data_IF_116575863963
#
_entry.id   IF_116575863963
#
_cell.length_a   1.000
_cell.length_b   1.000
_cell.length_c   1.000
_cell.angle_alpha   90.00
_cell.angle_beta   90.00
_cell.angle_gamma   90.00
#
_symmetry.space_group_name_H-M   'P 1'
#
loop_
_entity.id
_entity.type
_entity.pdbx_description
1 polymer ?
#
# COMPACT_ATOMS: atom_id res chain seq x y z
N UNK A 1 -11.49 12.72 17.30
CA UNK A 1 -11.13 12.15 16.04
C UNK A 1 -10.40 11.44 15.36
N UNK A 2 -9.83 10.86 14.55
CA UNK A 2 -8.75 10.03 14.13
C UNK A 2 -8.56 10.47 12.69
N UNK A 3 -7.41 11.08 12.48
CA UNK A 3 -6.86 11.39 11.30
C UNK A 3 -5.45 11.73 10.94
N UNK A 4 -4.71 11.41 9.65
CA UNK A 4 -3.69 11.39 9.48
C UNK A 4 -2.60 12.80 9.33
N UNK A 5 -1.64 12.50 9.99
CA UNK A 5 -0.49 13.37 10.03
C UNK A 5 0.46 13.27 9.20
N UNK A 6 1.38 13.95 7.96
CA UNK A 6 2.56 13.97 7.78
C UNK A 6 3.28 14.85 8.62
N UNK A 7 4.45 14.07 8.53
CA UNK A 7 6.04 14.70 9.61
C UNK A 7 7.14 14.08 8.55
N UNK A 8 7.50 14.90 8.09
CA UNK A 8 8.66 14.74 6.48
C UNK A 8 7.93 13.85 5.69
N UNK A 9 8.25 12.70 5.13
CA UNK A 9 8.05 11.93 4.03
C UNK A 9 6.71 10.73 4.86
N UNK A 10 6.85 10.72 6.26
CA UNK A 10 6.27 9.61 7.19
C UNK A 10 4.47 10.35 7.49
N UNK A 11 4.00 9.20 7.11
CA UNK A 11 2.48 9.60 7.76
C UNK A 11 2.01 8.76 9.40
N UNK A 12 1.13 9.64 9.98
CA UNK A 12 1.11 8.82 11.30
C UNK A 12 -0.44 9.23 11.52
N UNK A 13 -0.79 7.74 11.95
CA UNK A 13 -2.38 7.77 12.77
C UNK A 13 -2.10 8.68 14.17
N UNK A 14 -3.16 9.67 14.00
CA UNK A 14 -3.34 10.65 15.08
C UNK A 14 -4.62 11.05 15.72
N UNK A 15 -4.98 10.88 16.78
CA UNK A 15 -6.27 11.29 17.89
C UNK A 15 -6.43 12.48 18.18
N UNK A 16 -7.17 13.28 18.07
CA UNK A 16 -7.47 14.65 18.72
C UNK A 16 -8.54 13.87 20.30
N UNK A 17 -7.64 14.29 22.21
CA UNK A 17 -8.07 13.66 22.68
C UNK A 17 -7.91 15.57 23.73
N UNK A 18 -9.44 15.82 24.15
CA UNK A 18 -9.52 16.94 25.15
C UNK A 18 -8.66 16.26 26.56
N UNK A 19 -7.65 17.20 27.45
CA UNK A 19 -6.98 17.04 28.54
C UNK A 19 -7.00 18.02 29.18
N UNK A 20 -7.73 18.40 30.87
CA UNK A 20 -8.18 19.64 31.33
C UNK A 20 -8.08 20.66 30.42
N UNK A 21 -9.33 20.70 29.76
CA UNK A 21 -9.58 21.82 28.68
C UNK A 21 -8.83 22.10 27.64
N UNK A 22 -7.60 21.84 27.01
CA UNK A 22 -7.03 21.83 26.24
C UNK A 22 -7.00 20.64 25.42
N UNK A 23 -6.72 20.57 23.97
CA UNK A 23 -6.75 19.82 23.22
C UNK A 23 -5.68 18.94 22.79
N UNK A 24 -5.06 17.89 22.99
CA UNK A 24 -3.66 17.06 23.10
C UNK A 24 -4.27 16.02 21.51
N UNK A 25 -3.14 15.99 20.95
CA UNK A 25 -2.62 14.60 20.13
C UNK A 25 -2.13 13.71 20.32
N UNK A 26 -2.88 12.61 20.29
CA UNK A 26 -2.48 11.40 20.61
C UNK A 26 -1.99 10.54 19.52
N UNK A 27 -0.56 10.15 19.53
CA UNK A 27 -0.27 9.40 18.32
C UNK A 27 -0.46 7.85 18.49
N UNK A 28 -1.00 7.51 17.57
CA UNK A 28 -1.77 5.88 17.86
C UNK A 28 -1.27 5.01 16.66
N UNK A 29 -0.23 5.63 15.74
CA UNK A 29 0.43 4.12 15.05
C UNK A 29 1.40 5.18 13.65
N UNK A 30 2.68 4.86 13.85
CA UNK A 30 3.09 5.19 12.08
C UNK A 30 2.88 4.70 10.87
N UNK A 31 2.70 4.91 10.34
CA UNK A 31 2.25 4.13 8.98
C UNK A 31 3.27 4.23 8.09
N UNK A 32 4.23 5.27 8.01
CA UNK A 32 5.34 5.02 7.02
C UNK A 32 5.19 6.42 5.78
N UNK A 33 5.29 6.03 4.77
CA UNK A 33 5.56 6.85 3.59
C UNK A 33 4.30 6.60 2.64
N UNK A 34 3.78 5.15 2.61
CA UNK A 34 2.55 5.10 2.37
C UNK A 34 1.32 4.85 3.15
N UNK A 35 0.95 5.88 4.20
CA UNK A 35 -0.45 5.31 5.07
C UNK A 35 -1.17 4.32 4.37
N UNK A 36 -1.39 3.07 4.94
CA UNK A 36 -2.35 2.32 4.43
C UNK A 36 -2.98 1.64 5.79
N UNK A 37 -4.28 1.76 6.15
CA UNK A 37 -4.97 1.34 7.17
C UNK A 37 -5.07 -0.29 7.06
N UNK A 38 -4.36 -1.17 7.43
CA UNK A 38 -4.38 -2.37 7.51
C UNK A 38 -5.25 -2.96 8.67
N UNK A 39 -5.68 -4.51 8.47
CA UNK A 39 -6.45 -5.07 9.10
C UNK A 39 -5.16 -5.45 10.70
N UNK A 40 -3.77 -5.34 10.65
CA UNK A 40 -2.49 -5.08 11.76
C UNK A 40 -2.44 -4.13 11.85
N UNK A 41 -2.47 -2.80 11.62
CA UNK A 41 -2.85 -1.38 11.73
C UNK A 41 -4.02 -1.50 13.16
N UNK A 42 -5.26 -2.21 12.58
CA UNK A 42 -6.07 -1.96 13.13
C UNK A 42 -6.68 -2.59 14.38
N UNK A 43 -6.18 -3.81 14.44
CA UNK A 43 -5.63 -4.26 15.80
C UNK A 43 -4.72 -4.01 16.41
N UNK A 44 -3.39 -3.53 16.15
CA UNK A 44 -2.56 -3.26 17.06
C UNK A 44 -3.18 -1.63 17.47
N UNK A 45 -3.49 -0.54 17.25
CA UNK A 45 -4.30 0.46 17.51
C UNK A 45 -5.59 0.03 18.84
N UNK A 46 -6.37 -0.52 18.17
CA UNK A 46 -7.84 -1.03 18.95
C UNK A 46 -7.35 -1.63 20.06
N UNK A 47 -6.33 -2.17 20.59
CA UNK A 47 -5.55 -3.13 22.02
C UNK A 47 -5.01 -2.06 22.36
N UNK A 48 -3.85 -1.44 22.18
CA UNK A 48 -2.63 -0.04 22.73
C UNK A 48 -3.76 0.95 23.11
N UNK A 49 -5.15 1.01 22.62
CA UNK A 49 -5.95 2.27 22.72
C UNK A 49 -7.83 2.15 22.93
N UNK A 50 -7.47 1.06 23.62
CA UNK A 50 -9.07 0.52 24.01
C UNK A 50 -10.57 1.64 23.93
N UNK A 51 -9.84 2.62 24.66
CA UNK A 51 -11.11 3.45 25.13
C UNK A 51 -11.28 4.11 23.52
N UNK A 52 -10.63 4.83 22.37
CA UNK A 52 -10.73 5.22 21.37
C UNK A 52 -11.31 4.94 20.76
N UNK A 53 -12.61 5.55 20.26
CA UNK A 53 -13.26 5.11 19.12
C UNK A 53 -13.68 5.91 17.61
N UNK A 54 -12.73 4.89 16.87
CA UNK A 54 -12.38 5.07 15.61
C UNK A 54 -13.09 4.55 14.59
N UNK A 55 -13.51 5.07 14.06
CA UNK A 55 -14.29 4.40 12.53
C UNK A 55 -13.28 4.35 11.28
N UNK A 56 -13.05 2.85 11.80
CA UNK A 56 -12.49 2.23 10.80
C UNK A 56 -12.55 2.08 9.15
N UNK A 57 -13.88 2.37 9.03
CA UNK A 57 -14.24 2.10 7.60
C UNK A 57 -14.26 3.58 7.22
N UNK A 58 -14.51 4.48 7.84
CA UNK A 58 -14.93 5.90 6.72
C UNK A 58 -12.74 6.09 7.33
N UNK A 59 -12.29 5.85 7.81
CA UNK A 59 -10.29 6.30 7.95
C UNK A 59 -10.09 5.76 7.02
N UNK A 60 -10.29 4.15 6.19
CA UNK A 60 -9.76 3.20 5.42
C UNK A 60 -10.47 3.85 3.80
N UNK A 61 -11.73 4.35 3.63
CA UNK A 61 -11.76 5.01 2.43
C UNK A 61 -11.06 6.43 2.26
N UNK A 62 -10.66 7.28 3.37
CA UNK A 62 -10.62 8.56 3.37
C UNK A 62 -8.54 8.38 3.22
N UNK A 63 -8.20 7.24 3.46
CA UNK A 63 -6.72 7.00 3.63
C UNK A 63 -6.02 6.27 2.33
N UNK A 64 -6.79 4.70 2.36
CA UNK A 64 -6.35 3.82 1.26
C UNK A 64 -6.93 4.36 -0.01
N UNK A 65 -8.21 4.71 -0.18
CA UNK A 65 -9.18 5.66 -1.24
C UNK A 65 -8.81 6.41 -2.05
N UNK A 66 -7.13 7.46 -1.28
CA UNK A 66 -6.49 8.91 -2.00
C UNK A 66 -5.70 8.05 -2.81
N UNK A 67 -6.20 7.27 -4.24
CA UNK A 67 -5.57 7.37 -5.40
C UNK A 67 -4.66 8.54 -5.82
N UNK A 68 -3.62 9.32 -4.97
CA UNK A 68 -2.66 9.80 -5.61
C UNK A 68 -2.88 10.14 -6.89
N UNK A 69 -2.95 10.68 -7.88
CA UNK A 69 -3.26 10.93 -9.35
C UNK A 69 -1.95 10.84 -9.76
N UNK A 70 -0.83 9.27 -10.48
CA UNK A 70 0.05 8.71 -10.65
C UNK A 70 0.63 10.23 -11.25
N UNK A 71 1.28 11.38 -10.59
CA UNK A 71 2.14 12.08 -11.20
C UNK A 71 3.54 11.00 -12.22
N UNK A 72 3.87 10.79 -13.25
CA UNK A 72 4.48 9.96 -13.74
C UNK A 72 6.28 10.36 -13.45
N UNK A 73 6.13 11.94 -12.54
CA UNK A 73 7.82 12.52 -12.44
C UNK A 73 7.46 12.50 -10.98
N UNK A 74 6.57 11.77 -10.11
CA UNK A 74 6.66 11.76 -8.33
C UNK A 74 7.98 10.83 -8.28
N UNK A 75 8.96 11.05 -6.98
CA UNK A 75 9.85 10.18 -6.36
C UNK A 75 9.05 9.03 -6.31
N UNK A 76 7.49 8.83 -5.82
CA UNK A 76 7.03 7.76 -5.71
C UNK A 76 6.95 6.77 -7.18
N UNK A 77 6.66 7.52 -8.27
CA UNK A 77 6.64 6.54 -9.42
C UNK A 77 7.77 6.00 -10.13
N UNK A 78 8.96 6.90 -9.74
CA UNK A 78 10.76 6.75 -9.77
C UNK A 78 11.01 5.38 -8.76
N UNK A 79 10.41 5.64 -7.61
CA UNK A 79 11.12 4.75 -6.83
C UNK A 79 9.90 3.19 -6.70
N UNK A 80 9.07 3.06 -7.13
CA UNK A 80 7.97 1.87 -7.73
C UNK A 80 8.96 1.28 -9.13
N UNK A 81 9.35 2.30 -9.90
CA UNK A 81 9.64 1.72 -11.34
C UNK A 81 11.51 1.11 -10.78
N UNK A 82 12.22 2.00 -9.87
CA UNK A 82 13.55 1.32 -9.56
C UNK A 82 13.24 -0.23 -8.31
N UNK A 83 11.86 -0.38 -7.64
CA UNK A 83 11.85 -1.66 -6.79
C UNK A 83 11.53 -2.30 -7.93
N UNK A 84 10.34 -2.77 -8.81
CA UNK A 84 10.08 -3.51 -10.08
C UNK A 84 11.41 -3.75 -10.34
N UNK A 85 12.24 -2.90 -11.35
CA UNK A 85 13.04 -3.43 -11.79
C UNK A 85 14.15 -4.45 -10.60
N UNK A 86 14.48 -4.40 -9.47
CA UNK A 86 15.00 -4.65 -8.54
C UNK A 86 14.54 -6.02 -8.84
N UNK A 87 13.02 -6.58 -7.84
CA UNK A 87 12.43 -7.35 -7.82
C UNK A 87 12.30 -8.30 -9.44
N UNK A 88 12.54 -8.13 -10.29
CA UNK A 88 12.52 -8.37 -11.45
C UNK A 88 13.83 -9.33 -11.58
N UNK A 89 15.15 -8.72 -11.01
CA UNK A 89 16.34 -8.98 -11.12
C UNK A 89 16.30 -10.64 -10.09
N UNK A 90 15.80 -10.21 -9.06
CA UNK A 90 15.64 -10.82 -7.32
C UNK A 90 14.99 -12.21 -8.07
N UNK A 91 14.45 -11.87 -8.59
CA UNK A 91 13.20 -12.98 -9.58
C UNK A 91 13.70 -13.75 -10.37
N UNK A 92 14.63 -13.45 -11.39
CA UNK A 92 15.38 -14.07 -12.19
C UNK A 92 16.53 -14.73 -11.66
N UNK A 93 16.98 -14.40 -10.80
CA UNK A 93 18.02 -15.39 -9.93
C UNK A 93 17.41 -16.10 -8.94
N UNK A 94 16.30 -16.37 -8.84
CA UNK A 94 15.37 -17.15 -8.09
C UNK A 94 15.52 -18.65 -8.46
N UNK A 95 16.83 -19.68 -8.24
CA UNK A 95 16.61 -21.26 -8.83
C UNK A 95 15.84 -21.90 -8.47
N UNK A 96 14.65 -22.55 -9.15
CA UNK A 96 13.67 -23.46 -8.21
C UNK A 96 14.46 -24.73 -7.41
N UNK A 97 15.40 -25.40 -8.12
CA UNK A 97 16.37 -26.66 -7.38
C UNK A 97 17.17 -25.98 -6.28
N UNK A 98 17.27 -24.61 -5.67
CA UNK A 98 17.99 -24.33 -4.65
C UNK A 98 16.76 -23.91 -3.82
N UNK A 99 15.48 -23.91 -3.90
CA UNK A 99 14.29 -23.98 -3.19
C UNK A 99 14.48 -25.31 -2.61
N UNK A 100 15.29 -25.46 -1.67
CA UNK A 100 15.29 -26.95 -1.39
C UNK A 100 14.09 -27.11 -0.30
N UNK A 101 12.48 -27.55 -0.90
CA UNK A 101 11.09 -27.11 -0.68
C UNK A 101 11.24 -28.54 0.73
N UNK A 102 12.48 -29.09 0.56
CA UNK A 102 12.81 -30.45 1.82
C UNK A 102 12.57 -29.72 3.00
N UNK A 103 13.64 -28.56 2.95
CA UNK A 103 14.19 -27.87 4.26
C UNK A 103 13.58 -27.32 5.00
N UNK A 104 12.67 -26.68 4.31
CA UNK A 104 11.36 -25.37 5.13
C UNK A 104 10.25 -25.32 3.91
N UNK A 105 9.77 -26.42 3.84
CA UNK A 105 8.63 -26.48 2.72
C UNK A 105 7.36 -25.40 3.08
N UNK A 106 7.36 -24.75 4.65
CA UNK A 106 6.53 -23.73 4.95
C UNK A 106 6.99 -22.43 4.15
N UNK A 107 8.50 -21.70 3.73
CA UNK A 107 9.20 -21.05 3.21
C UNK A 107 8.69 -21.19 1.64
N UNK A 108 9.22 -22.49 0.56
CA UNK A 108 8.74 -22.99 -0.53
C UNK A 108 6.92 -22.30 -0.56
N UNK A 109 6.10 -22.74 0.21
CA UNK A 109 5.11 -22.55 0.21
C UNK A 109 4.65 -20.85 -0.23
N UNK A 110 5.04 -20.48 0.86
CA UNK A 110 4.88 -18.72 1.08
C UNK A 110 5.45 -18.07 -0.59
N UNK A 111 6.79 -18.76 -0.69
CA UNK A 111 7.50 -17.93 -1.94
C UNK A 111 6.05 -18.19 -2.96
N UNK A 112 5.64 -19.51 -3.18
CA UNK A 112 4.78 -19.65 -3.92
C UNK A 112 3.87 -19.21 -4.12
N UNK A 113 3.30 -18.72 -2.77
CA UNK A 113 1.88 -18.12 -2.87
C UNK A 113 1.93 -16.86 -3.09
N UNK A 114 3.28 -15.98 -2.86
CA UNK A 114 3.53 -14.45 -3.21
C UNK A 114 3.63 -14.72 -4.75
N UNK A 115 4.24 -15.26 -5.65
CA UNK A 115 4.57 -15.17 -6.45
C UNK A 115 3.02 -15.38 -8.06
N UNK A 116 2.63 -16.31 -7.31
CA UNK A 116 1.13 -16.51 -7.87
C UNK A 116 -0.23 -14.99 -7.31
N UNK A 117 0.16 -14.42 -6.36
CA UNK A 117 -0.61 -13.22 -5.96
C UNK A 117 -0.12 -12.02 -6.72
N UNK A 118 1.51 -12.06 -6.42
CA UNK A 118 2.04 -11.08 -7.99
C UNK A 118 1.61 -10.85 -9.28
N UNK A 119 1.44 -12.08 -9.27
CA UNK A 119 1.62 -12.21 -11.41
C UNK A 119 -0.11 -12.21 -11.30
N UNK A 120 -0.68 -12.50 -10.74
CA UNK A 120 -2.42 -12.35 -10.53
C UNK A 120 -2.47 -10.73 -10.39
N UNK A 121 -2.04 -9.78 -9.50
CA UNK A 121 -2.12 -8.33 -9.41
C UNK A 121 -1.19 -7.29 -10.65
N UNK A 122 -0.26 -7.88 -11.31
CA UNK A 122 0.27 -7.56 -12.30
C UNK A 122 -0.08 -7.87 -13.33
N UNK A 123 -1.23 -8.84 -13.51
CA UNK A 123 -2.09 -8.97 -14.93
C UNK A 123 -3.22 -8.08 -14.79
N UNK A 124 -3.98 -8.28 -13.89
CA UNK A 124 -4.65 -7.19 -13.73
C UNK A 124 -4.24 -5.41 -13.85
N UNK A 125 -3.45 -5.20 -13.27
CA UNK A 125 -2.50 -3.83 -13.75
C UNK A 125 -2.28 -3.93 -15.00
N UNK A 126 -1.77 -4.50 -16.05
CA UNK A 126 -1.35 -4.91 -17.30
C UNK A 126 -2.55 -4.47 -18.14
N UNK A 127 -4.21 -5.77 -18.12
CA UNK A 127 -5.04 -5.37 -18.14
C UNK A 127 -5.58 -3.75 -18.52
N UNK A 128 -5.42 -3.72 -17.42
CA UNK A 128 -5.71 -1.75 -16.95
C UNK A 128 -5.21 -0.96 -17.59
N UNK A 129 -3.83 -1.53 -18.01
CA UNK A 129 -3.20 -0.40 -18.58
C UNK A 129 -3.51 -0.01 -20.39
N UNK A 130 -3.73 -1.28 -20.78
CA UNK A 130 -4.20 -1.94 -22.15
C UNK A 130 -5.06 -1.17 -22.52
N UNK A 131 -6.48 -1.32 -21.45
CA UNK A 131 -7.83 -0.92 -21.78
C UNK A 131 -7.74 0.77 -21.97
N UNK A 132 -7.19 1.46 -20.87
CA UNK A 132 -6.49 2.52 -21.12
C UNK A 132 -5.66 3.12 -22.31
N UNK A 133 -4.71 2.91 -22.71
CA UNK A 133 -4.26 3.09 -24.05
C UNK A 133 -5.50 2.78 -25.04
N UNK A 134 -6.37 1.81 -25.11
CA UNK A 134 -7.67 1.83 -25.90
C UNK A 134 -8.66 2.96 -26.01
N UNK A 135 -8.83 3.22 -24.45
CA UNK A 135 -9.56 4.39 -24.56
C UNK A 135 -8.85 6.04 -24.71
N UNK A 136 -7.33 5.92 -24.80
CA UNK A 136 -6.84 7.32 -25.67
C UNK A 136 -6.55 7.34 -26.44
N UNK A 137 -6.93 6.34 -27.95
CA UNK A 137 -6.45 6.21 -28.55
C UNK A 137 -8.12 6.57 -29.29
N UNK A 138 -8.89 6.25 -28.83
CA UNK A 138 -10.70 6.59 -29.12
C UNK A 138 -10.90 7.82 -28.86
N UNK A 139 -10.25 8.46 -27.91
CA UNK A 139 -10.91 9.96 -27.95
C UNK A 139 -9.88 10.59 -28.97
N UNK A 140 -8.46 10.55 -29.15
CA UNK A 140 -7.80 10.97 -29.70
C UNK A 140 -8.31 11.02 -31.60
N UNK A 141 -9.06 10.27 -31.85
CA UNK A 141 -10.17 9.78 -33.13
C UNK A 141 -11.55 10.27 -33.39
N UNK A 142 -12.05 11.19 -31.96
CA UNK A 142 -13.20 12.23 -32.51
C UNK A 142 -12.70 13.64 -32.37
N UNK A 143 -11.62 14.22 -32.45
CA UNK A 143 -11.38 15.07 -32.66
C UNK A 143 -10.54 15.95 -33.76
N UNK A 144 -10.32 14.94 -34.49
CA UNK A 144 -9.72 15.18 -35.82
C UNK A 144 -10.86 15.78 -37.23
#
# INVERSE_FOLDING_TARGET
MAFLRRKGNVYYLVHNVRHKGKVKQLHLARLGERPRITDEVVRQVSRAHPLIDVDWSELREQVNGRVELFDPNSEYVQKLVATLRTLNLDLADLFPPLLDVSQSPEIGHEIITQLRLLQSTVQVKLNQFDLSQYRGVLTSQRFR
#
